data_IF_073997750977
#
_entry.id   IF_073997750977
#
_cell.length_a   1.000
_cell.length_b   1.000
_cell.length_c   1.000
_cell.angle_alpha   90.00
_cell.angle_beta   90.00
_cell.angle_gamma   90.00
#
_symmetry.space_group_name_H-M   'P 1'
#
loop_
_entity.id
_entity.type
_entity.pdbx_description
1 polymer ?
#
# COMPACT_ATOMS: atom_id res chain seq x y z
N UNK A 1 -1.21 12.39 16.24
CA UNK A 1 -0.40 13.27 15.58
C UNK A 1 -0.76 12.90 13.81
N UNK A 2 -1.40 14.26 13.70
CA UNK A 2 -1.73 13.84 12.42
C UNK A 2 -0.18 13.98 11.55
N UNK A 3 -1.07 13.23 10.34
CA UNK A 3 0.83 12.86 9.68
C UNK A 3 0.70 13.63 8.87
N UNK A 4 1.47 14.53 8.28
CA UNK A 4 1.95 15.48 7.56
C UNK A 4 2.34 13.97 6.32
N UNK A 5 1.64 14.76 4.92
CA UNK A 5 1.66 13.84 4.10
C UNK A 5 3.22 13.56 3.34
N UNK A 6 4.12 14.26 3.86
CA UNK A 6 5.82 14.55 3.36
C UNK A 6 6.30 14.74 5.34
N UNK A 7 7.06 13.85 5.20
CA UNK A 7 8.39 14.16 6.29
C UNK A 7 9.61 13.60 6.13
N UNK A 8 10.53 13.87 6.75
CA UNK A 8 11.99 13.64 7.03
C UNK A 8 11.97 13.13 8.24
N UNK A 9 12.32 11.70 8.65
CA UNK A 9 12.78 11.09 9.62
C UNK A 9 14.11 10.52 9.93
N UNK A 10 14.60 10.45 11.63
CA UNK A 10 15.92 9.54 11.46
C UNK A 10 15.61 8.78 12.68
N UNK A 11 16.14 7.28 11.84
CA UNK A 11 16.65 5.97 12.24
C UNK A 11 17.75 5.76 12.55
N UNK A 12 18.33 5.32 13.65
CA UNK A 12 19.53 4.37 14.11
C UNK A 12 19.89 3.24 13.86
N UNK A 13 19.22 2.58 13.20
CA UNK A 13 19.27 1.23 12.85
C UNK A 13 17.92 0.98 11.65
N UNK A 14 17.95 0.08 10.95
CA UNK A 14 17.33 -0.85 9.62
C UNK A 14 16.27 -1.36 10.85
N UNK A 15 16.52 -2.14 11.42
CA UNK A 15 15.54 -2.61 12.32
C UNK A 15 14.43 -1.69 13.20
N UNK A 16 14.48 -0.70 13.75
CA UNK A 16 13.91 -0.09 14.00
C UNK A 16 12.97 1.14 13.26
N UNK A 17 13.36 0.86 11.35
CA UNK A 17 13.01 1.43 10.38
C UNK A 17 12.02 0.57 10.47
N UNK A 18 12.37 -0.86 10.07
CA UNK A 18 11.38 -2.20 9.80
C UNK A 18 10.43 -2.16 10.90
N UNK A 19 10.75 -2.27 12.13
CA UNK A 19 9.23 -1.74 14.00
C UNK A 19 8.46 -0.99 12.98
N UNK A 20 9.07 0.05 12.51
CA UNK A 20 7.77 1.56 12.62
C UNK A 20 7.03 1.19 11.10
N UNK A 21 7.67 0.43 10.00
CA UNK A 21 6.77 0.08 8.86
C UNK A 21 5.96 -1.35 8.90
N UNK A 22 6.23 -2.19 9.91
CA UNK A 22 5.20 -2.94 10.78
C UNK A 22 4.48 -2.60 11.48
N UNK A 23 4.56 -2.08 12.39
CA UNK A 23 3.63 -1.30 13.20
C UNK A 23 2.42 -0.43 12.10
N UNK A 24 2.65 0.56 11.08
CA UNK A 24 1.99 1.34 9.95
C UNK A 24 0.95 0.03 9.34
N UNK A 25 1.70 -0.97 8.45
CA UNK A 25 0.91 -2.03 8.01
C UNK A 25 0.20 -2.78 9.29
N UNK A 26 0.24 -2.90 10.13
CA UNK A 26 -0.59 -3.68 10.74
C UNK A 26 -1.85 -2.43 10.73
N UNK A 27 -1.64 -1.09 11.66
CA UNK A 27 -2.62 -0.07 11.44
C UNK A 27 -3.47 -0.15 9.98
N UNK A 28 -3.02 -0.11 9.10
CA UNK A 28 -3.52 0.05 7.48
C UNK A 28 -4.74 -1.71 7.91
N UNK A 29 -3.96 -2.92 7.74
CA UNK A 29 -4.47 -3.68 7.99
C UNK A 29 -5.80 -3.75 9.22
N UNK A 30 -6.34 -3.20 10.00
CA UNK A 30 -7.39 -2.74 10.79
C UNK A 30 -7.89 -1.88 10.08
N UNK A 31 -7.63 -0.82 9.52
CA UNK A 31 -8.73 -0.10 9.10
C UNK A 31 -9.46 -0.89 7.47
N UNK A 32 -8.64 -1.53 6.81
CA UNK A 32 -8.89 -2.37 5.93
C UNK A 32 -10.29 -3.23 6.13
N UNK A 33 -9.59 -4.13 7.19
CA UNK A 33 -10.49 -4.60 7.96
C UNK A 33 -12.27 -4.38 8.21
N UNK A 34 -12.12 -3.09 8.98
CA UNK A 34 -13.42 -2.26 9.45
C UNK A 34 -13.96 -1.61 8.18
N UNK A 35 -13.51 -1.17 7.10
CA UNK A 35 -14.12 -0.56 5.64
C UNK A 35 -14.37 -1.82 4.90
N UNK A 36 -13.94 -3.30 4.83
CA UNK A 36 -14.30 -4.83 4.49
C UNK A 36 -15.68 -5.11 5.06
N UNK A 37 -15.86 -4.80 6.38
CA UNK A 37 -16.69 -5.52 7.57
C UNK A 37 -18.32 -4.45 6.79
N UNK A 38 -17.85 -3.00 7.20
CA UNK A 38 -18.75 -2.11 6.86
C UNK A 38 -19.63 -2.44 5.37
N UNK A 39 -18.63 -2.30 4.31
CA UNK A 39 -19.22 -2.52 3.02
C UNK A 39 -19.67 -4.21 2.50
N UNK A 40 -19.63 -4.89 3.93
CA UNK A 40 -20.42 -6.33 3.57
C UNK A 40 -21.43 -6.25 4.25
N UNK A 41 -21.85 -4.94 5.22
CA UNK A 41 -23.33 -4.91 6.22
C UNK A 41 -23.68 -4.38 4.96
N UNK A 42 -22.94 -3.02 4.04
CA UNK A 42 -24.01 -2.08 3.49
C UNK A 42 -24.27 -2.84 2.14
N UNK A 43 -23.83 -3.67 1.35
CA UNK A 43 -24.33 -4.71 0.81
C UNK A 43 -25.44 -5.36 0.95
N UNK A 44 -25.31 -6.57 1.98
CA UNK A 44 -26.67 -6.97 2.54
C UNK A 44 -27.46 -6.11 2.97
N UNK A 45 -27.63 -4.88 3.22
CA UNK A 45 -28.54 -4.63 3.61
C UNK A 45 -29.01 -3.52 2.01
N UNK A 46 -28.45 -3.25 1.17
CA UNK A 46 -28.99 -3.00 -0.21
C UNK A 46 -29.51 -4.27 -1.03
N UNK A 47 -29.24 -5.02 -0.82
CA UNK A 47 -29.58 -6.48 -1.32
C UNK A 47 -31.20 -6.32 -2.35
N UNK A 48 -31.90 -6.46 -1.71
CA UNK A 48 -33.26 -6.23 -1.73
C UNK A 48 -33.71 -5.44 -2.84
N UNK A 49 -32.80 -4.06 -3.41
CA UNK A 49 -32.98 -3.45 -3.72
C UNK A 49 -32.52 -2.92 -5.35
N UNK A 50 -31.39 -3.82 -4.95
CA UNK A 50 -29.94 -3.59 -6.26
C UNK A 50 -29.62 -5.14 -6.35
N UNK A 51 -30.13 -5.87 -6.23
CA UNK A 51 -29.18 -7.46 -6.76
C UNK A 51 -29.41 -7.34 -8.32
N UNK A 52 -30.19 -6.65 -8.73
CA UNK A 52 -30.35 -7.32 -10.65
C UNK A 52 -29.66 -5.86 -10.82
N UNK A 53 -28.82 -4.91 -10.03
CA UNK A 53 -28.11 -3.57 -10.72
C UNK A 53 -27.01 -4.38 -10.87
N UNK A 54 -26.24 -3.53 -12.08
CA UNK A 54 -25.11 -4.37 -12.29
C UNK A 54 -23.83 -4.02 -11.38
N UNK A 55 -23.79 -2.59 -11.50
CA UNK A 55 -22.91 -2.01 -10.51
C UNK A 55 -22.81 -2.52 -8.66
N UNK A 56 -24.10 -3.71 -8.26
CA UNK A 56 -24.31 -4.46 -7.00
C UNK A 56 -23.72 -5.56 -7.28
N UNK A 57 -23.83 -6.01 -8.27
CA UNK A 57 -23.09 -7.21 -8.52
C UNK A 57 -21.61 -7.48 -8.55
N UNK A 58 -21.55 -6.57 -9.20
CA UNK A 58 -19.85 -6.38 -9.81
C UNK A 58 -19.09 -5.99 -8.51
N UNK A 59 -19.55 -4.78 -7.64
CA UNK A 59 -18.77 -4.66 -5.92
C UNK A 59 -18.91 -5.63 -4.81
N UNK A 60 -19.86 -6.59 -5.39
CA UNK A 60 -20.65 -7.86 -4.67
C UNK A 60 -19.39 -9.16 -4.68
N UNK A 61 -18.99 -9.02 -6.02
CA UNK A 61 -17.92 -9.77 -6.35
C UNK A 61 -16.38 -9.37 -6.15
N UNK A 62 -16.38 -8.43 -6.23
CA UNK A 62 -14.94 -7.65 -5.69
C UNK A 62 -15.06 -8.04 -4.53
N UNK A 63 -15.55 -7.43 -3.41
CA UNK A 63 -15.59 -7.87 -2.13
C UNK A 63 -15.19 -9.03 -1.69
N UNK A 64 -15.61 -9.96 -2.07
CA UNK A 64 -15.27 -11.77 -2.32
C UNK A 64 -13.94 -12.02 -2.52
N UNK A 65 -13.31 -11.09 -3.72
CA UNK A 65 -11.70 -11.15 -4.08
C UNK A 65 -10.94 -10.18 -3.09
N UNK A 66 -11.65 -9.36 -2.21
CA UNK A 66 -10.79 -8.51 -1.08
C UNK A 66 -10.50 -9.68 -0.20
N UNK A 67 -11.52 -10.36 0.33
CA UNK A 67 -11.37 -11.60 1.57
C UNK A 67 -10.93 -12.63 0.93
N UNK A 68 -10.95 -12.99 -0.40
CA UNK A 68 -9.75 -13.97 -0.57
C UNK A 68 -8.17 -14.34 -0.34
N UNK A 69 -7.43 -12.65 -1.10
CA UNK A 69 -6.30 -12.27 -0.85
C UNK A 69 -5.57 -12.26 0.56
N UNK A 70 -6.04 -12.54 1.98
CA UNK A 70 -5.53 -12.62 2.69
C UNK A 70 -5.01 -14.09 3.42
N UNK A 71 -4.92 -15.29 2.12
CA UNK A 71 -4.05 -16.10 2.41
C UNK A 71 -2.60 -16.12 1.77
N UNK A 72 -1.71 -15.98 1.89
CA UNK A 72 -0.25 -15.77 1.62
C UNK A 72 -0.05 -17.26 0.48
N UNK A 73 -0.46 -16.78 -1.20
CA UNK A 73 -0.31 -17.71 -2.33
C UNK A 73 0.98 -17.00 -2.74
N UNK A 74 1.90 -17.52 -2.74
CA UNK A 74 3.25 -17.56 -3.37
C UNK A 74 3.07 -17.16 -4.67
N UNK A 75 3.26 -16.17 -5.29
CA UNK A 75 3.98 -16.06 -6.69
C UNK A 75 3.35 -16.36 -7.80
N UNK A 76 2.19 -15.72 -8.65
CA UNK A 76 1.98 -15.79 -9.90
C UNK A 76 2.45 -14.22 -10.74
N UNK A 77 3.39 -14.33 -11.19
CA UNK A 77 3.23 -13.18 -11.88
C UNK A 77 2.26 -13.12 -13.46
N UNK A 78 1.37 -12.57 -13.33
CA UNK A 78 0.07 -12.09 -14.30
C UNK A 78 0.18 -10.60 -14.41
N UNK A 79 1.09 -10.72 -15.71
CA UNK A 79 1.32 -9.34 -16.78
C UNK A 79 -0.58 -8.58 -17.23
N UNK A 80 -0.06 -7.03 -16.83
CA UNK A 80 -1.20 -6.64 -17.18
C UNK A 80 -2.16 -6.88 -18.57
N UNK A 81 -2.97 -7.24 -18.00
CA UNK A 81 -4.25 -6.86 -19.43
C UNK A 81 -5.14 -6.23 -19.51
N UNK A 82 -4.92 -5.27 -20.31
CA UNK A 82 -5.65 -3.98 -20.85
C UNK A 82 -7.69 -4.17 -20.04
N UNK A 83 -7.63 -4.19 -19.17
CA UNK A 83 -9.63 -4.41 -18.68
C UNK A 83 -10.13 -3.12 -19.95
N UNK A 84 -11.02 -3.78 -21.45
CA UNK A 84 -11.56 -2.96 -21.68
C UNK A 84 -12.53 -2.39 -20.33
N UNK A 85 -13.00 -0.82 -20.76
CA UNK A 85 -13.84 -0.04 -20.30
C UNK A 85 -15.10 -0.93 -20.47
N UNK A 86 -15.90 -1.61 -19.65
CA UNK A 86 -16.88 -1.89 -20.14
C UNK A 86 -17.90 -0.48 -19.23
N UNK A 87 -18.33 -0.59 -19.80
CA UNK A 87 -19.60 0.36 -19.20
C UNK A 87 -20.07 0.30 -18.13
N UNK A 88 -19.68 0.60 -16.91
CA UNK A 88 -19.86 0.84 -16.01
C UNK A 88 -21.49 1.62 -15.65
N UNK A 89 -22.11 1.52 -15.32
CA UNK A 89 -23.50 2.40 -15.26
C UNK A 89 -22.78 3.15 -13.45
N UNK A 90 -22.25 4.85 -14.23
CA UNK A 90 -20.95 5.24 -13.09
C UNK A 90 -22.75 5.57 -11.94
N UNK A 91 -21.93 6.02 -10.37
CA UNK A 91 -22.53 6.13 -9.44
C UNK A 91 -23.11 7.53 -10.34
N UNK A 92 -24.36 8.41 -10.05
CA UNK A 92 -24.67 9.70 -10.14
C UNK A 92 -23.52 10.66 -9.44
N UNK A 93 -22.49 10.91 -10.39
CA UNK A 93 -21.53 11.87 -9.43
C UNK A 93 -21.78 13.40 -10.01
N UNK A 94 -21.62 14.17 -9.39
CA UNK A 94 -21.76 15.54 -9.86
C UNK A 94 -20.75 16.43 -9.05
N UNK A 95 -20.36 17.31 -9.91
CA UNK A 95 -18.79 18.02 -9.71
C UNK A 95 -19.50 19.17 -9.19
N UNK A 96 -18.95 19.66 -8.05
CA UNK A 96 -18.95 20.99 -6.98
C UNK A 96 -17.46 21.42 -7.41
N UNK A 97 -17.06 22.66 -7.96
CA UNK A 97 -15.32 22.47 -8.10
C UNK A 97 -14.56 21.30 -7.87
N UNK A 98 -13.79 21.12 -6.98
CA UNK A 98 -12.60 19.86 -6.95
C UNK A 98 -13.34 18.98 -6.01
N UNK A 99 -14.37 18.87 -5.83
CA UNK A 99 -15.19 17.88 -5.34
C UNK A 99 -16.45 17.21 -6.01
N UNK A 100 -15.96 15.82 -6.17
CA UNK A 100 -17.49 15.08 -6.55
C UNK A 100 -18.46 14.57 -5.63
N UNK A 101 -19.62 14.93 -5.70
CA UNK A 101 -20.34 14.84 -4.67
C UNK A 101 -21.50 13.91 -5.46
N UNK A 102 -21.99 12.49 -4.88
CA UNK A 102 -23.26 11.62 -4.81
C UNK A 102 -23.62 11.41 -4.08
N UNK A 103 -25.08 11.23 -3.89
CA UNK A 103 -26.20 11.10 -2.75
C UNK A 103 -26.99 9.81 -2.85
N UNK A 104 -26.71 8.96 -4.19
CA UNK A 104 -26.34 7.42 -3.90
C UNK A 104 -25.91 6.38 -3.36
N UNK A 105 -26.88 5.21 -3.02
CA UNK A 105 -26.22 3.84 -2.35
C UNK A 105 -24.47 3.79 -3.05
N UNK A 106 -25.08 3.58 -4.22
CA UNK A 106 -23.75 3.05 -5.00
C UNK A 106 -22.41 4.01 -5.34
N UNK A 107 -22.33 5.32 -5.18
CA UNK A 107 -21.90 6.52 -5.25
C UNK A 107 -21.23 5.98 -3.37
N UNK A 108 -21.48 5.33 -1.90
CA UNK A 108 -21.67 5.45 -0.88
C UNK A 108 -20.46 4.19 -0.69
N UNK A 109 -20.61 3.08 -1.98
CA UNK A 109 -19.57 1.69 -1.74
C UNK A 109 -19.12 1.77 -2.69
N UNK A 110 -19.08 2.74 -3.69
CA UNK A 110 -18.02 2.89 -4.47
C UNK A 110 -16.41 3.65 -3.63
N UNK A 111 -17.18 4.98 -2.69
CA UNK A 111 -15.95 5.81 -2.06
C UNK A 111 -15.23 4.78 -1.04
N UNK A 112 -15.94 3.47 -0.20
CA UNK A 112 -15.67 2.86 0.28
C UNK A 112 -14.68 1.79 -0.25
N UNK A 113 -14.98 1.12 -1.58
CA UNK A 113 -14.43 -0.06 -2.31
C UNK A 113 -12.75 0.79 -2.37
N UNK A 114 -13.40 2.17 -3.17
CA UNK A 114 -11.86 2.97 -3.60
C UNK A 114 -11.05 3.03 -1.89
N UNK A 115 -11.22 3.38 -0.76
CA UNK A 115 -10.57 3.71 0.11
C UNK A 115 -9.57 2.40 0.71
N UNK A 116 -10.60 1.13 0.25
CA UNK A 116 -9.84 -0.29 0.58
C UNK A 116 -8.94 -0.41 -0.40
N UNK A 117 -9.19 -0.31 -1.72
CA UNK A 117 -8.18 0.19 -2.89
C UNK A 117 -6.53 0.60 -2.07
N UNK A 118 -7.02 1.55 -2.26
CA UNK A 118 -6.04 2.40 -1.95
C UNK A 118 -5.14 2.45 -0.46
N UNK A 119 -5.68 1.71 0.46
CA UNK A 119 -4.91 1.55 1.39
C UNK A 119 -4.20 -0.45 1.21
N UNK A 120 -4.65 -0.73 0.32
CA UNK A 120 -4.05 -2.14 0.32
C UNK A 120 -3.32 -2.01 -0.80
N UNK A 121 -2.89 -0.93 -1.96
CA UNK A 121 -1.66 -0.45 -2.53
C UNK A 121 -0.76 -0.07 -2.00
N UNK A 122 -1.07 0.97 -0.87
CA UNK A 122 0.12 1.50 0.13
C UNK A 122 0.25 0.04 0.81
N UNK A 123 -0.49 -1.21 1.29
CA UNK A 123 0.25 -2.10 2.38
C UNK A 123 1.32 -2.82 1.64
N UNK A 124 0.68 -3.04 0.70
CA UNK A 124 1.59 -3.68 -0.92
C UNK A 124 2.98 -3.13 -0.73
N UNK A 125 3.10 -1.91 -0.96
CA UNK A 125 4.35 -0.71 -1.33
C UNK A 125 5.55 -0.55 0.64
N UNK A 126 4.57 -0.63 1.18
CA UNK A 126 5.19 -0.79 2.78
C UNK A 126 5.72 -2.05 2.73
N UNK A 127 5.07 -3.74 2.78
CA UNK A 127 5.68 -4.87 2.44
C UNK A 127 7.13 -4.75 1.20
N UNK A 128 6.61 -4.02 0.32
CA UNK A 128 7.99 -3.80 -0.26
C UNK A 128 9.59 -3.13 0.21
N UNK A 129 8.70 -2.11 0.59
CA UNK A 129 10.09 -1.39 1.41
C UNK A 129 10.91 -1.90 2.72
N UNK A 130 9.67 -2.84 3.37
CA UNK A 130 10.40 -3.79 4.00
C UNK A 130 10.93 -4.71 3.97
N UNK A 131 10.63 -5.62 3.03
CA UNK A 131 11.56 -6.50 2.34
C UNK A 131 12.90 -6.21 1.69
N UNK A 132 13.45 -4.58 1.19
CA UNK A 132 14.08 -4.38 0.57
C UNK A 132 14.96 -3.77 1.50
N UNK A 133 14.61 -3.26 2.65
CA UNK A 133 15.52 -2.82 4.08
C UNK A 133 16.28 -4.36 4.93
N UNK A 134 14.95 -5.41 4.92
CA UNK A 134 15.43 -6.78 5.67
C UNK A 134 16.93 -6.94 4.77
N UNK A 135 16.81 -7.05 3.07
CA UNK A 135 17.99 -7.43 2.43
C UNK A 135 19.25 -6.54 2.79
N UNK A 136 19.01 -5.06 2.94
CA UNK A 136 19.97 -4.57 3.46
C UNK A 136 20.64 -4.73 4.93
N UNK A 137 19.58 -4.83 5.73
CA UNK A 137 20.00 -5.63 6.98
C UNK A 137 20.93 -6.65 7.18
N UNK A 138 20.61 -7.93 5.44
CA UNK A 138 21.36 -9.20 6.04
C UNK A 138 22.91 -8.84 5.12
N UNK A 139 23.28 -7.94 4.28
CA UNK A 139 24.37 -7.52 3.42
C UNK A 139 25.08 -7.20 4.36
N UNK A 140 24.75 -6.97 5.80
CA UNK A 140 25.57 -6.04 7.08
C UNK A 140 25.91 -4.80 6.88
N UNK A 141 24.73 -3.90 6.33
CA UNK A 141 24.59 -2.72 6.27
C UNK A 141 23.82 -2.24 7.59
N UNK A 142 24.53 -1.68 8.59
CA UNK A 142 23.81 -0.89 9.36
C UNK A 142 24.51 -0.72 11.13
N UNK A 143 25.65 -1.25 11.09
CA UNK A 143 26.08 -1.01 12.30
C UNK A 143 27.08 0.36 12.04
N UNK A 144 26.82 1.07 12.85
CA UNK A 144 27.43 2.48 13.23
C UNK A 144 27.15 3.61 12.22
N UNK A 145 25.65 3.43 11.70
CA UNK A 145 24.94 3.85 10.82
C UNK A 145 23.54 4.92 11.44
N UNK A 146 23.16 5.76 10.60
CA UNK A 146 22.11 6.45 11.06
C UNK A 146 21.50 6.95 9.69
N UNK A 147 19.97 6.45 9.37
CA UNK A 147 19.47 6.31 8.58
C UNK A 147 18.40 7.20 8.51
N UNK A 148 18.96 8.46 7.28
CA UNK A 148 17.98 9.73 7.22
C UNK A 148 17.18 9.09 6.29
N UNK A 149 15.38 8.98 6.33
CA UNK A 149 14.60 8.82 5.46
C UNK A 149 13.42 9.90 5.34
N UNK A 150 13.53 9.74 3.96
CA UNK A 150 11.96 10.70 3.29
C UNK A 150 10.96 9.73 3.43
N UNK A 151 9.94 10.30 4.18
CA UNK A 151 8.78 9.34 3.73
C UNK A 151 7.53 10.16 3.17
N UNK A 152 6.91 9.72 2.65
CA UNK A 152 5.54 10.43 1.87
C UNK A 152 4.81 9.81 1.41
N UNK A 153 3.50 10.07 1.79
CA UNK A 153 1.77 9.78 2.35
C UNK A 153 2.16 8.13 3.15
N UNK A 154 3.18 8.27 4.24
CA UNK A 154 3.86 7.68 5.28
C UNK A 154 4.70 6.15 4.63
N UNK A 155 4.99 6.49 3.05
CA UNK A 155 5.71 5.46 2.58
C UNK A 155 7.23 5.90 2.18
N UNK A 156 8.36 5.11 2.69
CA UNK A 156 9.74 5.24 2.53
C UNK A 156 10.06 5.33 1.14
N UNK A 157 10.16 6.78 0.93
CA UNK A 157 11.19 6.67 -0.82
C UNK A 157 12.19 6.89 -1.08
N UNK A 158 12.76 7.50 -0.18
CA UNK A 158 14.38 7.69 -0.02
C UNK A 158 15.18 7.75 1.51
N UNK A 159 16.61 7.13 0.78
CA UNK A 159 17.27 7.00 1.82
C UNK A 159 18.69 7.22 2.06
N UNK A 160 19.13 7.94 2.93
CA UNK A 160 20.11 9.02 3.55
C UNK A 160 21.11 8.09 4.31
N UNK A 161 22.44 7.69 3.75
CA UNK A 161 22.73 6.52 5.04
C UNK A 161 24.36 7.88 5.61
N UNK A 162 24.37 7.76 6.85
CA UNK A 162 25.17 8.70 7.40
C UNK A 162 26.02 7.60 8.49
N UNK A 163 26.91 7.70 8.05
CA UNK A 163 28.08 6.82 9.41
C UNK A 163 28.07 7.97 10.70
N UNK A 164 28.24 7.47 11.86
CA UNK A 164 28.71 7.79 13.32
C UNK A 164 29.51 8.57 12.91
N UNK A 165 31.25 7.79 12.70
CA UNK A 165 32.03 8.39 12.85
C UNK A 165 33.09 9.01 11.41
N UNK A 166 32.49 9.34 9.95
CA UNK A 166 32.80 10.13 9.02
C UNK A 166 33.30 9.02 8.44
N UNK A 167 33.62 7.90 7.88
CA UNK A 167 34.73 6.89 7.25
C UNK A 167 33.25 6.32 5.87
N UNK A 168 34.01 6.39 5.04
CA UNK A 168 33.04 6.09 3.71
C UNK A 168 32.55 5.16 3.48
N UNK A 169 31.39 5.13 3.30
CA UNK A 169 30.40 4.71 2.89
C UNK A 169 30.08 4.60 1.51
N UNK A 170 30.19 5.08 1.17
CA UNK A 170 30.43 5.56 -0.30
C UNK A 170 30.72 4.20 -1.42
N UNK A 171 32.13 3.54 -1.04
CA UNK A 171 32.17 2.51 -1.68
C UNK A 171 31.74 1.34 -0.92
N UNK A 172 31.18 1.23 0.36
CA UNK A 172 30.76 -0.17 0.94
C UNK A 172 29.31 -0.58 0.06
N UNK A 173 28.47 0.96 -0.08
CA UNK A 173 27.06 1.04 -0.66
C UNK A 173 27.56 0.39 -1.94
N UNK A 174 28.22 1.10 -3.14
CA UNK A 174 28.94 0.44 -4.31
C UNK A 174 28.49 -0.84 -4.42
N UNK A 175 29.67 -1.45 -3.79
CA UNK A 175 29.80 -3.01 -3.44
C UNK A 175 28.94 -3.65 -3.57
N UNK A 176 27.30 -3.34 -2.67
CA UNK A 176 26.14 -4.07 -2.49
C UNK A 176 25.12 -4.20 -3.24
N UNK A 177 25.35 -2.53 -4.18
CA UNK A 177 24.41 -2.53 -5.31
C UNK A 177 24.99 -3.15 -6.04
N UNK A 178 26.32 -3.03 -6.60
CA UNK A 178 26.70 -3.69 -7.59
C UNK A 178 26.56 -5.21 -7.67
N UNK A 179 26.38 -5.96 -6.74
CA UNK A 179 26.73 -7.67 -6.10
C UNK A 179 25.02 -7.66 -6.78
N UNK A 180 24.30 -6.73 -5.82
CA UNK A 180 23.01 -7.35 -6.20
C UNK A 180 22.13 -7.20 -7.40
N UNK A 181 23.00 -6.39 -8.66
CA UNK A 181 22.24 -6.41 -9.95
C UNK A 181 23.19 -7.52 -10.54
N UNK A 182 24.46 -8.15 -10.49
CA UNK A 182 25.06 -9.50 -10.95
C UNK A 182 23.90 -10.48 -10.68
N UNK A 183 23.09 -10.63 -9.72
CA UNK A 183 22.29 -11.76 -9.04
C UNK A 183 20.72 -11.74 -10.08
N UNK A 184 20.74 -10.88 -11.00
CA UNK A 184 19.07 -11.03 -11.30
C UNK A 184 19.45 -11.39 -13.38
N UNK A 185 20.93 -11.62 -13.40
CA UNK A 185 20.73 -11.92 -15.28
C UNK A 185 21.53 -13.14 -15.36
N UNK A 186 21.20 -14.41 -14.54
CA UNK A 186 21.01 -15.64 -14.51
C UNK A 186 20.18 -16.35 -14.56
#
# INVERSE_FOLDING_TARGET
MESLGTEVRTFYSLRELREAIEEEIKQYNVITEEYSQWLGLFLRGAEAANSDKEWYKNLSAMQKTIKTKKKPQKNEKKQGKDKKQEQQEAADWASFRDVMISASEQGQAEIVFEAIEQINNKIDKLEHAESAFAELEKSGLGKDITFIVFIHDGIPEKLVLRHKKGEEIAERFKFITEFSVSTEQE
#
